data_IF_566768952286
#
_entry.id   IF_566768952286
#
_cell.length_a   1.000
_cell.length_b   1.000
_cell.length_c   1.000
_cell.angle_alpha   90.00
_cell.angle_beta   90.00
_cell.angle_gamma   90.00
#
_symmetry.space_group_name_H-M   'P 1'
#
loop_
_entity.id
_entity.type
_entity.pdbx_description
1 polymer ?
#
# COMPACT_ATOMS: atom_id res chain seq x y z
N UNK A 1 18.39 -13.92 -15.55
CA UNK A 1 18.14 -12.44 -15.82
C UNK A 1 19.83 -12.26 -15.57
N UNK A 2 19.88 -11.44 -16.15
CA UNK A 2 21.62 -10.18 -16.83
C UNK A 2 21.63 -9.33 -15.28
N UNK A 3 22.66 -9.61 -14.38
CA UNK A 3 22.48 -8.71 -13.19
C UNK A 3 22.94 -7.35 -14.29
N UNK A 4 22.56 -6.08 -13.51
CA UNK A 4 22.95 -4.74 -13.87
C UNK A 4 24.15 -4.27 -13.37
N UNK A 5 25.39 -4.23 -14.44
CA UNK A 5 26.43 -3.70 -13.98
C UNK A 5 26.65 -2.83 -12.71
N UNK A 6 25.82 -1.81 -13.33
CA UNK A 6 25.61 -0.61 -12.00
C UNK A 6 25.26 -0.76 -10.76
N UNK A 7 24.51 -1.82 -10.43
CA UNK A 7 24.21 -2.29 -9.19
C UNK A 7 25.10 -3.17 -8.31
N UNK A 8 26.42 -2.28 -7.75
CA UNK A 8 27.01 -2.90 -7.31
C UNK A 8 27.37 -3.56 -5.59
N UNK A 9 25.97 -3.71 -5.37
CA UNK A 9 25.35 -4.07 -3.99
C UNK A 9 24.09 -4.13 -4.02
N UNK A 10 23.09 -5.65 -3.76
CA UNK A 10 21.92 -5.87 -3.87
C UNK A 10 21.85 -6.21 -2.36
N UNK A 11 21.70 -5.23 -1.27
CA UNK A 11 21.29 -5.64 -0.01
C UNK A 11 19.73 -5.90 -0.24
N UNK A 12 18.77 -6.87 -0.16
CA UNK A 12 17.49 -7.75 0.17
C UNK A 12 17.02 -7.09 1.66
N UNK A 13 16.46 -6.05 2.03
CA UNK A 13 15.67 -5.85 2.91
C UNK A 13 14.33 -6.34 3.25
N UNK A 14 13.75 -7.27 3.27
CA UNK A 14 12.03 -7.86 3.93
C UNK A 14 11.75 -6.75 4.48
N UNK A 15 11.02 -5.82 4.30
CA UNK A 15 9.90 -5.55 5.46
C UNK A 15 8.44 -6.11 5.54
N UNK A 16 8.67 -6.86 6.95
CA UNK A 16 7.27 -7.38 6.64
C UNK A 16 6.32 -6.70 7.08
N UNK A 17 4.72 -6.95 6.30
CA UNK A 17 3.61 -6.49 6.83
C UNK A 17 2.99 -6.21 8.02
N UNK A 18 2.70 -5.29 9.09
CA UNK A 18 1.96 -5.70 9.89
C UNK A 18 0.67 -5.92 9.70
N UNK A 19 0.10 -6.35 8.52
CA UNK A 19 -1.35 -6.38 8.64
C UNK A 19 -1.50 -7.83 8.87
N UNK A 20 -3.06 -7.93 9.79
CA UNK A 20 -3.07 -9.48 10.07
C UNK A 20 -4.80 -9.89 9.01
N UNK A 21 -4.92 -8.76 8.57
CA UNK A 21 -6.57 -9.02 7.31
C UNK A 21 -6.41 -9.17 6.01
N UNK A 22 -4.86 -9.22 5.64
CA UNK A 22 -4.81 -9.46 4.05
C UNK A 22 -5.44 -8.81 3.18
N UNK A 23 -5.83 -7.68 3.43
CA UNK A 23 -5.77 -6.70 2.48
C UNK A 23 -5.31 -4.95 2.56
N UNK A 24 -4.51 -5.21 1.30
CA UNK A 24 -3.70 -4.08 1.41
C UNK A 24 -4.01 -2.99 0.61
N UNK A 25 -3.91 -1.83 1.34
CA UNK A 25 -4.51 -0.74 0.64
C UNK A 25 -3.31 0.47 0.76
N UNK A 26 -3.69 1.85 0.29
CA UNK A 26 -2.40 2.60 -0.50
C UNK A 26 -2.08 3.39 1.25
N UNK A 27 -3.03 3.81 2.31
CA UNK A 27 -2.54 3.98 3.58
C UNK A 27 -1.86 3.31 4.03
N UNK A 28 -2.04 1.92 4.03
CA UNK A 28 -0.67 0.86 4.74
C UNK A 28 0.39 0.76 4.52
N UNK A 29 0.40 1.10 2.50
CA UNK A 29 1.73 1.46 1.89
C UNK A 29 2.65 2.94 2.21
N UNK A 30 2.02 4.07 2.61
CA UNK A 30 2.12 5.27 2.64
C UNK A 30 2.91 5.27 3.98
N UNK A 31 2.27 3.98 5.19
CA UNK A 31 2.58 4.09 6.42
C UNK A 31 3.75 3.14 6.83
N UNK A 32 3.70 2.02 6.20
CA UNK A 32 5.17 1.05 5.72
C UNK A 32 6.27 2.55 5.32
N UNK A 33 5.84 3.17 4.43
CA UNK A 33 7.19 3.98 3.39
C UNK A 33 7.78 4.91 4.62
N UNK A 34 6.88 5.59 5.19
CA UNK A 34 6.93 6.80 6.59
C UNK A 34 7.74 6.45 7.78
N UNK A 35 7.10 5.05 8.53
CA UNK A 35 7.64 4.65 9.36
C UNK A 35 8.42 3.62 9.14
N UNK A 36 8.91 3.19 8.37
CA UNK A 36 10.01 2.04 8.45
C UNK A 36 11.25 2.11 6.96
N UNK A 37 10.56 2.23 5.95
CA UNK A 37 11.80 1.94 4.88
C UNK A 37 12.02 4.02 4.50
N UNK A 38 12.05 4.81 4.59
CA UNK A 38 12.63 5.81 4.95
C UNK A 38 13.77 6.06 5.98
N UNK A 39 13.37 5.83 7.08
CA UNK A 39 14.37 5.62 8.13
C UNK A 39 15.33 4.68 8.13
N UNK A 40 15.27 3.87 7.61
CA UNK A 40 16.04 2.45 7.38
C UNK A 40 16.97 3.43 6.43
N UNK A 41 16.65 3.84 4.78
CA UNK A 41 17.46 4.29 4.11
C UNK A 41 18.23 5.73 4.57
N UNK A 42 17.33 6.38 5.20
CA UNK A 42 18.53 7.62 5.36
C UNK A 42 19.15 7.03 6.61
N UNK A 43 19.67 6.19 6.97
CA UNK A 43 20.46 5.64 8.03
C UNK A 43 21.14 4.79 7.34
N UNK A 44 21.00 3.92 6.56
CA UNK A 44 21.98 2.75 5.88
C UNK A 44 22.75 3.70 4.37
N UNK A 45 21.63 5.19 4.32
CA UNK A 45 23.07 5.91 3.06
C UNK A 45 22.63 7.43 3.72
N UNK A 46 23.26 7.84 4.68
CA UNK A 46 23.64 9.34 5.17
C UNK A 46 23.81 10.20 3.55
N UNK A 47 23.11 11.13 4.19
CA UNK A 47 23.13 12.47 2.90
C UNK A 47 22.78 11.72 1.25
N UNK A 48 22.36 10.35 0.78
CA UNK A 48 21.53 10.33 -0.40
C UNK A 48 20.42 10.48 -0.92
N UNK A 49 19.86 10.55 -1.63
CA UNK A 49 18.69 11.06 -1.86
C UNK A 49 18.18 9.69 -2.60
N UNK A 50 17.40 9.41 -1.83
CA UNK A 50 16.21 8.11 -2.19
C UNK A 50 15.19 8.23 -3.15
N UNK A 51 15.04 7.61 -4.41
CA UNK A 51 13.85 7.62 -5.29
C UNK A 51 12.83 6.05 -4.83
N UNK A 52 12.07 5.91 -4.79
CA UNK A 52 11.13 5.08 -4.40
C UNK A 52 10.11 4.68 -5.31
N UNK A 53 10.05 3.97 -6.35
CA UNK A 53 8.72 3.42 -7.20
C UNK A 53 8.31 2.26 -6.89
N UNK A 54 6.65 2.59 -6.80
CA UNK A 54 5.94 1.34 -6.64
C UNK A 54 5.17 1.29 -7.61
N UNK A 55 5.10 -0.57 -7.87
CA UNK A 55 3.88 -0.58 -8.93
C UNK A 55 2.59 -0.67 -7.90
N UNK A 56 1.77 -0.48 -8.50
CA UNK A 56 0.03 -0.58 -7.90
C UNK A 56 -0.68 -1.57 -8.01
N UNK A 57 -0.07 -2.30 -8.77
CA UNK A 57 -0.68 -3.39 -9.59
C UNK A 57 -1.89 -4.43 -8.91
N UNK A 58 -1.72 -4.05 -7.62
CA UNK A 58 -3.61 -4.73 -6.89
C UNK A 58 -4.32 -3.43 -5.94
N UNK A 59 -4.05 -2.29 -6.46
CA UNK A 59 -4.97 -1.09 -5.76
C UNK A 59 -6.35 -0.93 -6.50
N UNK A 60 -6.56 -1.81 -7.31
CA UNK A 60 -7.82 -2.19 -8.51
C UNK A 60 -9.22 -2.59 -7.29
N UNK A 61 -9.00 -2.87 -6.14
CA UNK A 61 -10.05 -2.92 -5.40
C UNK A 61 -10.87 -1.62 -4.23
N UNK A 62 -9.77 -0.56 -4.41
CA UNK A 62 -10.26 0.16 -2.89
C UNK A 62 -11.23 1.01 -3.71
N UNK A 63 -12.52 1.04 -3.13
CA UNK A 63 -13.17 1.07 -3.21
C UNK A 63 -13.59 2.47 -2.17
N UNK A 64 -14.09 3.85 -2.99
CA UNK A 64 -14.53 5.04 -1.66
C UNK A 64 -15.43 4.27 -0.65
N UNK A 65 -14.95 4.59 0.71
CA UNK A 65 -16.37 4.54 1.24
C UNK A 65 -17.35 4.64 1.34
N UNK A 66 -18.11 5.39 0.54
CA UNK A 66 -19.38 5.78 -0.22
C UNK A 66 -19.75 5.21 -1.71
N UNK A 67 -18.16 4.35 -2.20
CA UNK A 67 -18.71 3.53 -3.64
C UNK A 67 -19.86 2.91 -3.10
N UNK A 68 -21.09 2.69 -4.59
CA UNK A 68 -21.86 1.80 -4.64
C UNK A 68 -21.15 0.59 -4.44
N UNK A 69 -21.34 -0.68 -3.38
CA UNK A 69 -21.09 -1.65 -3.05
C UNK A 69 -22.19 -2.43 -2.98
N UNK A 70 -22.33 -3.28 -3.89
CA UNK A 70 -23.37 -4.40 -3.74
C UNK A 70 -23.27 -5.08 -2.19
N UNK A 71 -22.04 -5.56 -1.74
CA UNK A 71 -21.89 -6.20 -0.66
C UNK A 71 -22.06 -4.98 0.79
N UNK A 72 -22.30 -4.17 0.54
CA UNK A 72 -22.41 -2.97 1.36
C UNK A 72 -23.89 -2.79 1.81
N UNK A 73 -24.86 -2.59 0.40
CA UNK A 73 -25.62 -2.27 1.12
C UNK A 73 -27.26 -3.21 1.96
N UNK A 74 -27.74 -2.53 2.56
CA UNK A 74 -29.17 -3.39 3.00
C UNK A 74 -30.16 -4.47 2.07
N UNK A 75 -29.77 -5.21 2.44
CA UNK A 75 -30.68 -6.42 1.60
C UNK A 75 -32.47 -6.37 1.96
N UNK A 76 -32.92 -5.98 2.99
CA UNK A 76 -34.02 -6.06 3.81
C UNK A 76 -34.68 -4.86 4.09
N UNK A 77 -35.75 -5.05 3.54
CA UNK A 77 -36.85 -3.63 4.12
C UNK A 77 -36.39 -2.91 5.68
N UNK A 78 -36.51 -1.99 6.03
CA UNK A 78 -36.71 -1.68 7.40
C UNK A 78 -35.07 -0.65 7.41
N UNK A 79 -33.81 -0.52 7.49
CA UNK A 79 -32.55 0.03 7.56
C UNK A 79 -32.65 1.20 7.26
N UNK A 80 -32.04 2.08 7.53
CA UNK A 80 -31.30 3.22 7.25
C UNK A 80 -30.13 2.93 5.78
N UNK A 81 -30.31 3.15 4.83
CA UNK A 81 -29.56 2.89 3.77
C UNK A 81 -28.54 4.04 3.59
N UNK A 82 -27.20 3.71 3.72
CA UNK A 82 -26.09 5.07 3.29
C UNK A 82 -26.23 5.35 1.91
N UNK A 83 -26.12 6.70 2.08
CA UNK A 83 -25.62 7.46 0.62
C UNK A 83 -24.77 6.83 -0.21
N UNK A 84 -25.12 5.91 -1.00
CA UNK A 84 -23.82 5.94 -1.90
C UNK A 84 -23.86 6.06 -3.46
N UNK A 85 -22.74 6.25 -3.62
CA UNK A 85 -22.63 6.95 -5.20
C UNK A 85 -21.68 5.98 -6.12
N UNK A 86 -22.26 6.11 -7.30
CA UNK A 86 -21.53 5.35 -8.86
C UNK A 86 -20.57 6.00 -8.99
#
# INVERSE_FOLDING_TARGET
MKANPHVKFKDVRVLQSIQADGYWKAEHMIEQLMNRAIPIFEIIHPGCIGVFCFDQSTNHNAMAEDALVVTRMNLGPGKKQAKLHD
#
